data_IF_803557753263
#
_entry.id   IF_803557753263
#
_cell.length_a   1.000
_cell.length_b   1.000
_cell.length_c   1.000
_cell.angle_alpha   90.00
_cell.angle_beta   90.00
_cell.angle_gamma   90.00
#
_symmetry.space_group_name_H-M   'P 1'
#
loop_
_entity.id
_entity.type
_entity.pdbx_description
1 polymer ?
#
# COMPACT_ATOMS: atom_id res chain seq x y z
N UNK A 1 21.11 -10.82 -15.68
CA UNK A 1 21.58 -10.74 -14.28
C UNK A 1 20.93 -9.23 -14.13
N UNK A 2 21.02 -7.92 -15.41
CA UNK A 2 20.70 -6.70 -14.98
C UNK A 2 18.95 -6.50 -14.70
N UNK A 3 18.57 -7.52 -15.90
CA UNK A 3 16.68 -7.51 -15.04
C UNK A 3 16.26 -7.48 -13.49
N UNK A 4 16.86 -8.85 -13.22
CA UNK A 4 17.10 -9.64 -12.33
C UNK A 4 17.46 -8.39 -11.44
N UNK A 5 18.48 -8.27 -10.80
CA UNK A 5 19.04 -6.96 -10.08
C UNK A 5 17.94 -5.90 -9.98
N UNK A 6 17.80 -5.14 -11.21
CA UNK A 6 16.54 -4.30 -11.22
C UNK A 6 15.50 -4.38 -10.51
N UNK A 7 14.72 -5.73 -10.97
CA UNK A 7 13.38 -6.20 -10.31
C UNK A 7 13.60 -6.51 -8.53
N UNK A 8 14.73 -7.27 -8.27
CA UNK A 8 15.03 -6.83 -7.18
C UNK A 8 15.18 -5.56 -6.45
N UNK A 9 15.54 -4.42 -6.79
CA UNK A 9 16.02 -3.70 -5.89
C UNK A 9 14.77 -2.49 -6.43
N UNK A 10 13.67 -2.80 -6.95
CA UNK A 10 12.64 -2.13 -6.81
C UNK A 10 11.20 -2.64 -6.08
N UNK A 11 11.14 -4.24 -5.51
CA UNK A 11 10.73 -4.80 -4.76
C UNK A 11 9.91 -3.96 -3.10
N UNK A 12 11.36 -3.64 -2.35
CA UNK A 12 11.70 -2.94 -1.42
C UNK A 12 10.59 -1.26 -1.55
N UNK A 13 10.85 -0.66 -2.39
CA UNK A 13 10.01 0.62 -2.56
C UNK A 13 8.88 0.24 -2.38
N UNK A 14 8.27 -0.62 -2.90
CA UNK A 14 6.59 -1.16 -2.57
C UNK A 14 6.10 -1.52 -1.72
N UNK A 15 7.23 -1.90 -0.80
CA UNK A 15 6.42 -2.58 0.53
C UNK A 15 5.82 -1.83 1.41
N UNK A 16 4.63 -1.72 2.11
CA UNK A 16 3.87 -0.89 3.17
C UNK A 16 3.38 -1.76 3.74
N UNK A 17 2.68 -1.37 5.16
CA UNK A 17 1.96 -2.34 6.07
C UNK A 17 1.32 -0.86 6.39
N UNK A 18 -0.60 -2.08 6.62
CA UNK A 18 -2.02 -1.24 7.11
C UNK A 18 -2.27 -1.77 8.11
N UNK A 19 -1.96 -1.23 9.36
CA UNK A 19 -2.23 -1.24 10.65
C UNK A 19 -3.88 -1.74 10.81
N UNK A 20 -3.62 -2.72 11.66
CA UNK A 20 -4.85 -3.51 12.42
C UNK A 20 -5.71 -1.87 12.97
N UNK A 21 -7.34 -2.53 12.66
CA UNK A 21 -8.31 -1.26 12.70
C UNK A 21 -8.07 -0.15 11.30
N UNK A 22 -7.40 -0.61 10.72
CA UNK A 22 -7.50 0.42 9.02
C UNK A 22 -7.59 -0.41 7.70
N UNK A 23 -7.82 0.23 7.02
CA UNK A 23 -8.26 -0.54 5.51
C UNK A 23 -7.08 0.81 4.41
N UNK A 24 -6.90 0.12 3.67
CA UNK A 24 -5.84 0.76 2.70
C UNK A 24 -6.61 0.84 1.30
N UNK A 25 -6.78 2.13 0.67
CA UNK A 25 -7.25 2.91 -0.38
C UNK A 25 -6.32 2.91 -1.09
N UNK A 26 -6.29 2.50 -2.19
CA UNK A 26 -5.28 2.52 -3.64
C UNK A 26 -5.95 3.28 -4.34
N UNK A 27 -4.80 3.84 -5.20
CA UNK A 27 -4.81 4.39 -6.37
C UNK A 27 -3.90 4.57 -7.18
N UNK A 28 -3.96 4.37 -8.68
CA UNK A 28 -3.08 3.85 -9.58
C UNK A 28 -3.46 4.80 -10.60
N UNK A 29 -2.23 5.44 -10.92
CA UNK A 29 -1.80 6.56 -11.84
C UNK A 29 -2.76 7.87 -11.66
N UNK A 30 -3.50 7.88 -10.10
CA UNK A 30 -4.79 8.85 -9.81
C UNK A 30 -6.00 8.47 -9.83
N UNK A 31 -6.21 6.95 -10.44
CA UNK A 31 -7.82 6.60 -10.64
C UNK A 31 -7.84 5.46 -9.33
N UNK A 32 -8.79 5.77 -8.58
CA UNK A 32 -9.59 4.56 -7.33
C UNK A 32 -9.12 3.50 -7.77
N UNK A 33 -8.75 2.57 -7.09
CA UNK A 33 -9.01 1.02 -7.18
C UNK A 33 -10.21 0.69 -6.44
N UNK A 34 -10.82 -0.61 -7.24
CA UNK A 34 -12.46 -1.07 -6.68
C UNK A 34 -12.55 -1.18 -5.32
N UNK A 35 -11.72 -1.74 -4.88
CA UNK A 35 -11.29 -2.09 -3.09
C UNK A 35 -10.48 -2.07 -2.53
N UNK A 36 -11.02 -1.95 -1.41
CA UNK A 36 -10.41 -1.54 0.06
C UNK A 36 -9.06 -3.17 0.35
N UNK A 37 -8.35 -2.22 1.02
CA UNK A 37 -7.22 -3.52 1.57
C UNK A 37 -7.49 -3.78 2.96
N UNK A 38 -7.29 -4.95 3.35
CA UNK A 38 -7.53 -5.49 4.69
C UNK A 38 -6.34 -5.35 5.28
N UNK A 39 -5.79 -5.40 7.15
CA UNK A 39 -4.77 -5.27 7.06
C UNK A 39 -3.60 -6.01 6.87
N UNK A 40 -2.21 -5.87 7.44
CA UNK A 40 -1.14 -6.38 6.99
C UNK A 40 -0.12 -5.81 6.23
N UNK A 41 1.02 -6.38 5.68
CA UNK A 41 1.29 -5.99 4.34
C UNK A 41 1.30 -6.44 3.36
N UNK A 42 1.50 -5.46 2.36
CA UNK A 42 1.16 -5.84 0.95
C UNK A 42 2.64 -4.74 0.12
N UNK A 43 2.56 -5.44 -1.34
CA UNK A 43 2.90 -4.70 -2.03
C UNK A 43 2.36 -3.79 -3.48
N UNK A 44 2.91 -3.24 -3.58
CA UNK A 44 2.35 -1.88 -4.64
C UNK A 44 3.38 -1.79 -5.56
N UNK A 45 2.94 -1.08 -6.62
CA UNK A 45 3.98 -0.51 -7.62
C UNK A 45 4.28 0.42 -7.56
N UNK A 46 6.04 0.66 -7.41
CA UNK A 46 6.38 1.57 -6.73
C UNK A 46 5.86 2.73 -8.25
N UNK A 47 6.23 4.20 -7.71
CA UNK A 47 6.10 5.15 -8.47
C UNK A 47 4.78 5.82 -9.20
N UNK A 48 3.72 4.61 -9.59
CA UNK A 48 2.42 4.67 -10.14
C UNK A 48 1.29 4.17 -8.94
N UNK A 49 1.67 3.65 -8.18
CA UNK A 49 0.36 4.12 -7.02
C UNK A 49 0.61 4.23 -5.70
N UNK A 50 0.17 5.11 -5.05
CA UNK A 50 0.32 5.37 -3.75
C UNK A 50 -1.38 4.51 -3.26
N UNK A 51 -0.85 4.87 -1.62
CA UNK A 51 -1.85 4.06 -0.70
C UNK A 51 -2.58 5.05 0.45
N UNK A 52 -3.64 5.26 1.01
CA UNK A 52 -4.12 6.41 1.63
C UNK A 52 -4.61 5.00 3.24
N UNK A 53 -4.08 5.10 4.04
CA UNK A 53 -4.34 4.08 5.41
C UNK A 53 -5.85 5.10 5.99
N UNK A 54 -6.49 4.73 6.41
CA UNK A 54 -8.01 4.63 6.60
C UNK A 54 -8.50 4.36 8.07
N UNK A 55 -8.40 4.78 8.96
CA UNK A 55 -8.95 4.41 10.40
C UNK A 55 -10.94 4.03 10.15
N UNK A 56 -10.83 2.64 10.37
CA UNK A 56 -12.14 1.64 10.61
C UNK A 56 -12.55 1.69 11.54
N UNK A 57 -11.83 1.70 12.92
CA UNK A 57 -11.99 1.26 14.33
C UNK A 57 -12.53 2.69 14.83
N UNK A 58 -13.06 2.77 16.07
CA UNK A 58 -13.37 3.74 16.94
C UNK A 58 -12.49 3.89 17.81
N UNK A 59 -11.47 5.34 17.90
CA UNK A 59 -10.84 5.70 18.74
C UNK A 59 -10.87 6.72 19.66
N UNK A 60 -10.66 6.41 20.64
CA UNK A 60 -10.77 7.36 21.76
C UNK A 60 -9.33 8.47 21.79
N UNK A 61 -9.66 9.84 21.58
CA UNK A 61 -8.29 10.83 21.85
C UNK A 61 -7.85 10.15 23.18
N UNK A 62 -7.08 10.20 23.91
CA UNK A 62 -6.43 10.25 25.49
C UNK A 62 -6.63 12.43 26.01
#
# INVERSE_FOLDING_TARGET
>A
LVALGIVAAIIPLGIHQIPEGHVGIYYRGGALLTSMTAPGYHVMMPFITSVKIVQTTLQTDE
#
